data_IF_951746055920
#
_entry.id   IF_951746055920
#
_cell.length_a   1.000
_cell.length_b   1.000
_cell.length_c   1.000
_cell.angle_alpha   90.00
_cell.angle_beta   90.00
_cell.angle_gamma   90.00
#
_symmetry.space_group_name_H-M   'P 1'
#
loop_
_entity.id
_entity.type
_entity.pdbx_description
1 polymer ?
#
# COMPACT_ATOMS: atom_id res chain seq x y z
N UNK A 1 23.95 12.35 12.58
CA UNK A 1 22.02 11.79 13.14
C UNK A 1 21.24 12.16 12.08
N UNK A 2 20.88 10.99 11.23
CA UNK A 2 20.02 11.41 10.23
C UNK A 2 18.86 11.89 10.29
N UNK A 3 18.00 12.70 10.44
CA UNK A 3 16.75 13.24 10.49
C UNK A 3 16.07 13.48 8.93
N UNK A 4 14.44 13.07 8.93
CA UNK A 4 13.83 13.09 7.58
C UNK A 4 13.15 14.68 8.02
N UNK A 5 13.51 15.64 7.01
CA UNK A 5 12.69 17.07 7.21
C UNK A 5 11.23 17.08 6.01
N UNK A 6 10.30 17.22 6.90
CA UNK A 6 9.03 16.99 6.41
C UNK A 6 8.63 18.68 5.70
N UNK A 7 8.37 19.19 4.44
CA UNK A 7 7.55 20.12 4.33
C UNK A 7 6.06 19.91 3.91
N UNK A 8 5.19 20.88 4.63
CA UNK A 8 3.68 20.79 4.28
C UNK A 8 3.68 22.00 3.44
N UNK A 9 2.04 21.75 3.06
CA UNK A 9 1.72 22.88 2.06
C UNK A 9 1.08 23.75 3.30
N UNK A 10 1.21 25.45 2.54
CA UNK A 10 1.07 26.43 2.93
C UNK A 10 -0.36 26.79 3.37
N UNK A 11 -1.25 26.14 3.20
CA UNK A 11 -2.80 25.93 3.17
C UNK A 11 -2.99 24.82 4.30
N UNK A 12 -1.80 23.58 4.51
CA UNK A 12 -2.49 23.43 5.55
C UNK A 12 -1.97 24.01 7.23
N UNK A 13 -1.35 25.43 7.30
CA UNK A 13 -0.75 25.98 8.46
C UNK A 13 0.05 25.02 9.49
N UNK A 14 0.55 23.82 8.62
CA UNK A 14 1.73 23.20 9.41
C UNK A 14 2.92 23.58 9.60
N UNK A 15 3.70 23.98 10.63
CA UNK A 15 5.35 23.78 10.38
C UNK A 15 6.01 22.73 9.95
N UNK A 16 7.24 23.16 9.15
CA UNK A 16 8.29 22.19 8.92
C UNK A 16 9.01 21.30 10.48
N UNK A 17 8.63 20.18 9.50
CA UNK A 17 8.76 18.71 10.92
C UNK A 17 10.10 18.48 10.70
N UNK A 18 10.79 17.97 11.76
CA UNK A 18 12.38 17.66 11.46
C UNK A 18 11.56 16.26 12.97
N UNK A 19 12.18 14.58 11.99
CA UNK A 19 12.01 13.88 12.94
C UNK A 19 13.58 12.86 12.85
N UNK A 20 13.70 12.20 13.74
CA UNK A 20 15.16 11.54 13.53
C UNK A 20 14.79 10.21 13.21
N UNK A 21 15.58 9.51 12.21
CA UNK A 21 15.19 8.15 11.18
C UNK A 21 14.43 7.17 12.69
N UNK A 22 15.12 7.21 13.63
CA UNK A 22 15.22 6.16 14.72
C UNK A 22 13.58 6.11 15.43
N UNK A 23 13.08 7.40 14.81
CA UNK A 23 11.68 7.65 15.21
C UNK A 23 10.31 6.86 14.11
N UNK A 24 11.15 6.24 12.97
CA UNK A 24 10.39 5.64 11.98
C UNK A 24 11.47 3.93 11.69
N UNK A 25 11.80 3.91 12.84
CA UNK A 25 12.26 2.78 12.95
C UNK A 25 11.08 1.14 13.56
N UNK A 26 11.55 0.03 13.39
CA UNK A 26 10.97 -0.63 14.01
C UNK A 26 10.92 -0.98 15.30
N UNK A 27 11.07 0.05 16.27
CA UNK A 27 11.39 -0.37 17.80
C UNK A 27 10.45 -1.02 17.84
N UNK A 28 10.37 -2.39 18.24
CA UNK A 28 9.82 -3.43 19.40
C UNK A 28 7.93 -3.74 19.40
N UNK A 29 7.38 -2.70 18.95
CA UNK A 29 5.89 -2.36 18.88
C UNK A 29 5.09 -2.99 17.44
N UNK A 30 6.11 -3.86 16.77
CA UNK A 30 5.69 -4.77 15.24
C UNK A 30 5.97 -6.41 15.99
N UNK A 31 6.16 -6.36 17.56
CA UNK A 31 6.14 -7.48 17.86
C UNK A 31 4.87 -7.83 18.00
N UNK A 32 4.77 -8.51 16.65
CA UNK A 32 2.71 -9.45 16.59
C UNK A 32 1.87 -8.56 17.03
N UNK A 33 1.44 -7.26 16.17
CA UNK A 33 0.29 -7.17 16.06
C UNK A 33 -0.75 -8.60 15.60
N UNK A 34 -1.36 -8.90 16.39
CA UNK A 34 -2.32 -9.87 16.29
C UNK A 34 -3.16 -9.97 14.91
N UNK A 35 -2.65 -9.15 14.05
CA UNK A 35 -3.40 -8.85 12.84
C UNK A 35 -4.24 -10.31 12.62
N UNK A 36 -5.93 -9.72 12.72
CA UNK A 36 -6.69 -10.79 12.34
C UNK A 36 -7.13 -11.70 11.42
N UNK A 37 -6.72 -12.77 11.35
CA UNK A 37 -6.60 -13.25 9.80
C UNK A 37 -7.90 -12.42 9.08
N UNK A 38 -7.13 -12.25 8.10
CA UNK A 38 -8.50 -12.12 6.53
C UNK A 38 -8.49 -13.30 6.37
N UNK A 39 -10.02 -13.84 6.37
CA UNK A 39 -10.53 -14.93 5.29
C UNK A 39 -10.82 -14.52 3.80
N UNK A 40 -11.13 -13.18 3.38
CA UNK A 40 -10.83 -12.89 2.25
C UNK A 40 -10.13 -12.05 1.70
N UNK A 41 -8.87 -11.85 1.80
CA UNK A 41 -7.88 -10.74 1.41
C UNK A 41 -7.71 -10.09 -0.22
N UNK A 42 -9.02 -10.81 -1.03
CA UNK A 42 -8.74 -10.70 -2.17
C UNK A 42 -10.10 -9.31 -2.45
N UNK A 43 -10.72 -9.02 -1.27
CA UNK A 43 -12.04 -8.11 -1.16
C UNK A 43 -11.60 -6.81 -1.72
N UNK A 44 -12.21 -6.53 -2.65
CA UNK A 44 -13.63 -6.10 -3.21
C UNK A 44 -13.09 -6.99 -4.33
N UNK A 45 -12.76 -8.01 -4.99
CA UNK A 45 -12.74 -8.68 -6.01
C UNK A 45 -13.91 -9.65 -5.33
N UNK A 46 -14.46 -10.21 -6.40
CA UNK A 46 -15.88 -11.38 -6.60
C UNK A 46 -15.19 -12.71 -6.09
N UNK A 47 -14.03 -13.34 -6.69
CA UNK A 47 -13.61 -14.02 -6.24
C UNK A 47 -11.81 -14.19 -5.96
N UNK A 48 -10.95 -15.19 -5.14
CA UNK A 48 -9.90 -15.09 -5.20
C UNK A 48 -9.17 -15.22 -6.84
N UNK A 49 -9.89 -15.83 -7.73
CA UNK A 49 -9.37 -15.75 -9.25
C UNK A 49 -9.47 -14.24 -10.32
N UNK A 50 -10.41 -13.40 -9.43
CA UNK A 50 -10.22 -12.41 -10.37
C UNK A 50 -9.30 -11.43 -9.92
N UNK A 51 -9.02 -11.72 -8.15
CA UNK A 51 -7.85 -11.26 -7.91
C UNK A 51 -6.54 -11.75 -9.04
N UNK A 52 -6.14 -12.48 -8.81
CA UNK A 52 -5.21 -13.28 -9.50
C UNK A 52 -5.00 -13.17 -10.70
N UNK A 53 -6.21 -13.19 -11.69
CA UNK A 53 -5.93 -12.74 -12.92
C UNK A 53 -5.74 -11.09 -13.16
N UNK A 54 -6.42 -10.33 -12.40
CA UNK A 54 -6.28 -9.19 -12.52
C UNK A 54 -4.40 -8.48 -11.82
N UNK A 55 -3.79 -9.22 -11.56
CA UNK A 55 -2.14 -9.48 -11.05
C UNK A 55 -1.86 -9.79 -13.06
N UNK A 56 -1.80 -10.58 -13.45
CA UNK A 56 -1.54 -11.00 -14.56
C UNK A 56 -1.71 -10.30 -15.88
N UNK A 57 -2.95 -9.89 -15.86
CA UNK A 57 -3.29 -8.36 -17.13
C UNK A 57 -2.49 -7.37 -16.53
N UNK A 58 -2.42 -7.08 -15.55
CA UNK A 58 -1.43 -5.98 -15.06
C UNK A 58 0.01 -5.89 -15.34
N UNK A 59 0.63 -6.70 -14.76
CA UNK A 59 1.82 -7.79 -15.67
C UNK A 59 2.28 -8.05 -16.97
N UNK A 60 0.88 -8.44 -17.70
CA UNK A 60 0.82 -8.95 -19.30
C UNK A 60 0.96 -7.09 -19.97
N UNK A 61 0.81 -6.17 -19.51
CA UNK A 61 0.34 -4.87 -19.47
C UNK A 61 -0.65 -5.59 -21.08
N UNK A 62 -1.79 -6.10 -20.67
CA UNK A 62 -2.98 -6.07 -21.64
C UNK A 62 -3.91 -4.90 -21.64
N UNK A 63 -4.56 -4.31 -22.58
CA UNK A 63 -5.11 -3.30 -22.96
C UNK A 63 -6.40 -3.47 -22.84
N UNK A 64 -7.66 -2.71 -22.82
CA UNK A 64 -9.30 -2.94 -22.31
C UNK A 64 -9.53 -4.20 -23.50
N UNK A 65 -9.24 -4.11 -24.79
CA UNK A 65 -9.71 -5.15 -25.53
C UNK A 65 -8.98 -6.78 -25.49
N UNK A 66 -8.05 -6.54 -25.46
CA UNK A 66 -7.64 -7.74 -24.57
C UNK A 66 -7.91 -8.38 -23.30
N UNK A 67 -8.17 -7.36 -22.39
CA UNK A 67 -8.54 -7.70 -21.39
C UNK A 67 -10.43 -7.81 -21.30
N UNK A 68 -11.17 -7.91 -22.24
CA UNK A 68 -12.52 -7.78 -22.41
C UNK A 68 -12.40 -9.05 -23.02
N UNK A 69 -11.26 -9.53 -24.17
CA UNK A 69 -11.35 -10.82 -24.68
C UNK A 69 -11.11 -12.13 -23.97
N UNK A 70 -10.85 -11.86 -22.40
CA UNK A 70 -10.14 -13.04 -21.66
C UNK A 70 -11.16 -13.08 -20.37
N UNK A 71 -11.60 -11.96 -20.37
CA UNK A 71 -13.22 -12.17 -19.38
C UNK A 71 -14.62 -12.43 -19.62
#
# INVERSE_FOLDING_TARGET
LDYIHTEYHPSSGREPREEPFEAYSVHEHSAKENIPFDPMPWHPYRSLVDFELSEAILEAALNEGDTNALL
#
